data_IF_029050935334
#
_entry.id   IF_029050935334
#
_cell.length_a   1.000
_cell.length_b   1.000
_cell.length_c   1.000
_cell.angle_alpha   90.00
_cell.angle_beta   90.00
_cell.angle_gamma   90.00
#
_symmetry.space_group_name_H-M   'P 1'
#
loop_
_entity.id
_entity.type
_entity.pdbx_description
1 polymer ?
#
# COMPACT_ATOMS: atom_id res chain seq x y z
N UNK A 1 -3.76 -30.00 -0.12
CA UNK A 1 -4.06 -29.07 -0.95
C UNK A 1 -2.93 -27.91 -0.21
N UNK A 2 -2.18 -27.24 -1.15
CA UNK A 2 -1.37 -26.16 -1.34
C UNK A 2 -2.33 -25.13 -0.33
N UNK A 3 -1.53 -24.68 1.03
CA UNK A 3 -2.32 -24.15 1.45
C UNK A 3 -2.46 -22.61 0.92
N UNK A 4 -2.41 -22.03 -0.19
CA UNK A 4 -2.20 -21.20 -1.09
C UNK A 4 -4.11 -21.66 -1.40
N UNK A 5 -4.03 -22.71 -2.13
CA UNK A 5 -5.50 -22.97 -3.08
C UNK A 5 -6.47 -22.53 -1.71
N UNK A 6 -6.13 -23.40 -0.49
CA UNK A 6 -7.51 -22.81 0.56
C UNK A 6 -7.53 -21.23 0.92
N UNK A 7 -6.57 -20.50 0.80
CA UNK A 7 -6.60 -19.05 1.21
C UNK A 7 -7.11 -18.53 0.12
N UNK A 8 -7.61 -18.95 -0.96
CA UNK A 8 -8.02 -18.28 -2.54
C UNK A 8 -9.03 -18.76 -2.28
N UNK A 9 -9.34 -19.79 -1.94
CA UNK A 9 -10.98 -20.54 -2.01
C UNK A 9 -11.39 -19.67 -1.21
N UNK A 10 -11.14 -19.72 0.13
CA UNK A 10 -12.07 -19.10 1.35
C UNK A 10 -11.84 -17.36 1.20
N UNK A 11 -11.09 -16.68 0.80
CA UNK A 11 -11.34 -15.80 -0.23
C UNK A 11 -12.20 -15.13 -1.27
N UNK A 12 -12.79 -16.29 -2.25
CA UNK A 12 -13.61 -16.80 -2.85
C UNK A 12 -15.24 -16.72 -2.36
N UNK A 13 -14.85 -17.31 -1.28
CA UNK A 13 -16.33 -18.21 -0.67
C UNK A 13 -16.77 -16.77 0.23
N UNK A 14 -16.26 -15.97 0.90
CA UNK A 14 -16.21 -15.05 1.40
C UNK A 14 -16.68 -13.65 0.29
N UNK A 15 -16.38 -13.69 -0.80
CA UNK A 15 -16.81 -12.92 -2.00
C UNK A 15 -18.34 -12.81 -2.78
N UNK A 16 -18.15 -14.40 -2.46
CA UNK A 16 -19.42 -15.19 -2.61
C UNK A 16 -21.03 -15.13 -1.81
N UNK A 17 -20.59 -15.06 -0.99
CA UNK A 17 -21.41 -15.07 0.08
C UNK A 17 -22.75 -13.87 0.71
N UNK A 18 -21.65 -12.79 0.03
CA UNK A 18 -22.28 -11.39 0.58
C UNK A 18 -23.25 -11.29 -0.53
N UNK A 19 -24.02 -12.06 -1.39
CA UNK A 19 -24.57 -11.20 -2.75
C UNK A 19 -26.20 -11.21 -2.38
N UNK A 20 -26.53 -10.70 -1.68
CA UNK A 20 -28.14 -10.63 -1.31
C UNK A 20 -28.09 -9.15 -0.25
N UNK A 21 -27.87 -7.87 -0.92
CA UNK A 21 -28.91 -6.99 -0.95
C UNK A 21 -28.74 -5.58 -1.61
N UNK A 22 -29.28 -4.50 -2.01
CA UNK A 22 -28.72 -3.44 -2.68
C UNK A 22 -27.32 -2.97 -2.43
N UNK A 23 -25.85 -3.28 -2.14
CA UNK A 23 -24.99 -2.97 -1.43
C UNK A 23 -24.41 -2.21 -2.81
N UNK A 24 -23.98 -0.99 -2.05
CA UNK A 24 -23.28 -0.21 -2.58
C UNK A 24 -21.39 -0.70 -2.95
N UNK A 25 -21.18 -0.86 -3.88
CA UNK A 25 -19.63 -1.10 -4.49
C UNK A 25 -19.16 0.16 -5.03
N UNK A 26 -17.79 0.47 -4.50
CA UNK A 26 -16.92 1.34 -4.82
C UNK A 26 -15.17 0.96 -5.57
N UNK A 27 -15.21 1.38 -6.18
CA UNK A 27 -14.02 1.46 -7.18
C UNK A 27 -13.42 2.38 -7.23
N UNK A 28 -11.93 3.10 -7.12
CA UNK A 28 -11.22 3.73 -7.04
C UNK A 28 -9.75 3.61 -7.47
N UNK A 29 -9.29 4.34 -9.13
CA UNK A 29 -8.02 4.54 -9.02
C UNK A 29 -7.73 5.96 -8.34
N UNK A 30 -6.04 5.71 -8.02
CA UNK A 30 -5.88 6.70 -7.56
C UNK A 30 -4.15 6.97 -7.93
N UNK A 31 -3.79 8.14 -8.18
CA UNK A 31 -2.20 8.48 -8.73
C UNK A 31 -1.31 9.83 -7.58
N UNK A 32 -0.11 9.14 -6.93
CA UNK A 32 0.13 9.87 -5.43
C UNK A 32 1.96 9.61 -5.38
N UNK A 33 2.56 10.00 -4.97
CA UNK A 33 3.59 9.47 -3.98
C UNK A 33 3.69 8.81 -2.84
N UNK A 34 4.68 7.76 -2.75
CA UNK A 34 4.74 7.28 -1.59
C UNK A 34 6.57 8.00 -0.84
N UNK A 35 6.59 8.23 0.52
CA UNK A 35 7.52 8.49 1.17
C UNK A 35 7.85 7.53 1.89
N UNK A 36 8.86 7.23 1.71
CA UNK A 36 9.48 5.91 2.80
C UNK A 36 10.58 6.20 4.14
N UNK A 37 10.31 6.17 5.06
CA UNK A 37 11.39 6.54 6.11
C UNK A 37 12.99 6.32 6.22
N UNK A 38 13.80 7.05 6.08
CA UNK A 38 15.00 6.43 6.12
C UNK A 38 15.49 5.36 7.13
N UNK A 39 16.65 4.68 7.41
CA UNK A 39 17.19 3.31 7.81
C UNK A 39 18.85 3.56 7.95
N UNK A 40 18.76 3.40 9.08
CA UNK A 40 20.27 3.39 9.48
C UNK A 40 20.92 1.96 9.33
N UNK A 41 21.88 1.54 8.82
CA UNK A 41 22.79 0.95 9.01
C UNK A 41 23.87 0.50 10.08
N UNK A 42 23.62 -0.87 10.56
CA UNK A 42 23.96 -1.29 11.50
C UNK A 42 25.82 -1.58 11.76
N UNK A 43 26.34 -0.85 12.01
CA UNK A 43 27.76 -0.85 12.14
C UNK A 43 28.43 0.30 11.53
N UNK A 44 28.17 1.21 10.72
CA UNK A 44 28.21 1.92 10.43
C UNK A 44 28.77 2.95 11.05
N UNK A 45 29.89 3.08 10.95
CA UNK A 45 30.87 4.48 11.50
C UNK A 45 31.37 5.24 10.66
N UNK A 46 30.85 5.98 9.93
CA UNK A 46 31.20 6.56 8.67
C UNK A 46 30.56 7.92 8.40
N UNK A 47 30.57 8.74 8.16
CA UNK A 47 30.00 10.38 7.82
C UNK A 47 28.81 9.83 6.35
N UNK A 48 27.42 9.24 6.90
CA UNK A 48 26.55 8.81 6.12
C UNK A 48 25.70 7.63 6.08
N UNK A 49 25.53 7.01 7.88
CA UNK A 49 25.10 5.41 7.83
C UNK A 49 23.35 5.67 7.29
N UNK A 50 23.09 6.56 6.90
CA UNK A 50 21.48 6.20 6.60
C UNK A 50 21.52 6.12 5.17
N UNK A 51 20.31 5.43 4.93
CA UNK A 51 19.72 5.05 3.42
C UNK A 51 18.80 6.13 3.38
N UNK A 52 18.84 6.77 2.29
CA UNK A 52 17.74 7.52 1.86
C UNK A 52 17.18 7.00 0.63
N UNK A 53 15.24 7.19 0.92
CA UNK A 53 14.53 6.16 -0.27
C UNK A 53 14.05 7.54 -0.86
N UNK A 54 14.27 7.71 -2.33
CA UNK A 54 13.28 8.09 -3.29
C UNK A 54 11.79 8.41 -3.46
N UNK A 55 11.34 9.36 -3.62
CA UNK A 55 9.66 10.12 -3.78
C UNK A 55 9.45 8.83 -4.52
N UNK A 56 9.21 7.88 -4.92
CA UNK A 56 8.63 7.29 -6.17
C UNK A 56 7.11 7.74 -6.55
N UNK A 57 6.69 7.63 -7.57
CA UNK A 57 5.30 7.51 -8.32
C UNK A 57 4.67 6.52 -7.66
N UNK A 58 3.74 6.64 -7.32
CA UNK A 58 2.60 5.57 -7.15
C UNK A 58 1.50 5.22 -7.51
N UNK A 59 0.67 4.21 -8.07
CA UNK A 59 -0.02 3.69 -8.63
C UNK A 59 -1.42 2.99 -7.59
N UNK A 60 -2.23 3.68 -7.04
CA UNK A 60 -3.22 2.99 -6.14
C UNK A 60 -4.48 2.51 -6.86
N UNK A 61 -4.63 1.58 -6.59
CA UNK A 61 -6.53 0.96 -6.67
C UNK A 61 -7.64 0.61 -5.66
N UNK A 62 -8.65 0.49 -5.55
CA UNK A 62 -9.32 0.32 -4.18
C UNK A 62 -10.45 -0.33 -4.59
N UNK A 63 -10.73 -1.49 -4.15
CA UNK A 63 -12.17 -1.89 -4.16
C UNK A 63 -12.82 -2.03 -2.72
N UNK A 64 -13.84 -1.26 -2.69
CA UNK A 64 -14.67 -1.56 -1.51
C UNK A 64 -16.33 -2.03 -2.00
N UNK A 65 -16.57 -2.45 -0.33
CA UNK A 65 -18.31 -3.37 -0.73
C UNK A 65 -18.89 -2.89 0.77
N UNK A 66 -19.85 -1.99 0.94
CA UNK A 66 -20.60 -1.71 1.86
C UNK A 66 -21.16 -2.83 2.65
N UNK A 67 -20.43 -3.42 3.83
CA UNK A 67 -21.20 -4.29 4.80
C UNK A 67 -22.92 -3.99 5.41
N UNK A 68 -22.34 -2.73 5.91
CA UNK A 68 -23.65 -2.26 7.03
C UNK A 68 -23.81 -1.02 7.11
N UNK A 69 -24.72 -0.34 7.61
CA UNK A 69 -25.19 1.17 7.61
C UNK A 69 -25.45 1.58 9.06
N UNK A 70 -25.08 2.41 9.62
CA UNK A 70 -25.05 2.84 11.00
C UNK A 70 -25.64 4.27 10.96
N UNK A 71 -27.05 5.12 10.54
CA UNK A 71 -26.98 6.13 10.50
C UNK A 71 -25.92 6.99 9.27
N UNK A 72 -25.29 7.72 9.58
CA UNK A 72 -24.16 8.61 9.08
C UNK A 72 -23.10 7.46 8.87
N UNK A 73 -22.40 6.68 9.38
CA UNK A 73 -21.44 5.79 9.12
C UNK A 73 -21.96 4.71 8.28
N UNK A 74 -20.99 4.28 7.70
CA UNK A 74 -21.00 2.82 6.40
C UNK A 74 -19.93 2.30 6.71
N UNK A 75 -19.87 0.74 7.16
CA UNK A 75 -18.81 -0.31 7.32
C UNK A 75 -18.80 -0.67 6.00
N UNK A 76 -17.41 -0.93 5.39
CA UNK A 76 -17.04 -1.28 4.21
C UNK A 76 -15.83 -2.34 4.10
N UNK A 77 -16.11 -3.68 3.81
CA UNK A 77 -14.64 -4.35 3.41
C UNK A 77 -14.38 -3.35 2.33
N UNK A 78 -12.87 -3.57 2.59
CA UNK A 78 -12.20 -2.99 1.16
C UNK A 78 -10.98 -3.93 0.55
N UNK A 79 -10.66 -3.65 0.10
CA UNK A 79 -9.12 -4.51 -0.95
C UNK A 79 -8.34 -3.30 -1.22
N UNK A 80 -7.00 -2.59 -0.88
CA UNK A 80 -6.36 -2.12 -1.13
C UNK A 80 -5.48 -2.67 -1.57
N UNK A 81 -4.46 -2.24 -3.46
CA UNK A 81 -3.58 -2.43 -3.98
C UNK A 81 -2.47 -0.70 -4.17
N UNK A 82 -1.70 -0.85 -4.08
CA UNK A 82 -0.95 0.10 -4.23
C UNK A 82 0.92 -0.44 -4.81
N UNK A 83 1.34 0.22 -5.81
CA UNK A 83 1.74 -0.19 -6.94
C UNK A 83 3.32 1.44 -7.21
N UNK A 84 4.29 1.16 -6.84
CA UNK A 84 5.65 2.15 -6.99
C UNK A 84 6.27 2.03 -8.05
N UNK A 85 6.55 1.44 -8.94
CA UNK A 85 7.70 1.12 -10.38
C UNK A 85 9.17 1.38 -10.12
N UNK A 86 9.09 2.41 -9.62
CA UNK A 86 10.38 3.16 -9.11
C UNK A 86 10.99 3.93 -7.76
N UNK A 87 11.50 3.26 -7.40
CA UNK A 87 12.56 3.75 -5.84
C UNK A 87 13.50 3.93 -5.51
N UNK A 88 14.18 4.75 -5.65
CA UNK A 88 15.68 5.09 -5.65
C UNK A 88 16.25 5.09 -4.33
N UNK A 89 17.52 4.22 -4.55
CA UNK A 89 18.00 4.66 -3.20
C UNK A 89 19.57 5.53 -3.17
N UNK A 90 19.58 6.38 -2.06
CA UNK A 90 20.56 7.36 -2.34
C UNK A 90 21.28 6.80 -0.76
N UNK A 91 22.79 6.55 -0.79
CA UNK A 91 23.51 5.85 0.17
C UNK A 91 24.82 6.07 -0.49
N UNK A 92 25.91 6.25 0.52
CA UNK A 92 27.21 6.56 0.46
C UNK A 92 28.18 5.37 0.46
N UNK A 93 27.36 4.11 -0.31
CA UNK A 93 27.74 2.68 -0.07
C UNK A 93 27.62 1.91 -1.41
N UNK A 94 28.28 1.25 -1.91
CA UNK A 94 28.23 0.83 -3.55
C UNK A 94 27.67 -1.11 -3.21
N UNK A 95 26.95 -1.25 -1.95
CA UNK A 95 26.56 -2.83 -1.63
C UNK A 95 25.04 -2.82 -2.14
N UNK A 96 24.44 -1.63 -2.38
CA UNK A 96 23.25 -1.34 -1.58
C UNK A 96 23.22 -1.74 -3.15
N UNK A 97 21.52 -2.06 -3.61
CA UNK A 97 20.80 -1.95 -5.24
C UNK A 97 20.18 -0.23 -5.15
N UNK A 98 20.69 -0.40 -6.47
CA UNK A 98 20.45 1.33 -6.79
C UNK A 98 18.97 1.54 -6.69
N UNK A 99 17.88 0.82 -7.21
CA UNK A 99 16.54 0.71 -6.56
C UNK A 99 15.81 0.00 -6.20
N UNK A 100 14.29 0.23 -5.73
CA UNK A 100 13.11 -1.27 -6.20
C UNK A 100 11.97 -0.56 -6.33
N UNK A 101 11.03 -1.84 -6.55
CA UNK A 101 9.84 -1.31 -7.10
C UNK A 101 9.53 -2.15 -5.90
N UNK A 102 8.03 -1.81 -5.25
CA UNK A 102 7.19 -2.54 -4.13
C UNK A 102 5.56 -2.80 -4.97
N UNK A 103 4.88 -3.58 -4.25
CA UNK A 103 3.76 -4.12 -4.60
C UNK A 103 3.11 -4.28 -2.94
N UNK A 104 1.82 -3.69 -2.53
CA UNK A 104 0.91 -4.05 -1.50
C UNK A 104 -0.55 -4.24 -1.77
N UNK A 105 -0.99 -5.60 -1.24
CA UNK A 105 -2.24 -5.92 -1.39
C UNK A 105 -2.70 -5.82 -0.24
N UNK A 106 -3.54 -5.24 0.24
CA UNK A 106 -4.35 -4.90 1.95
C UNK A 106 -5.84 -5.17 2.17
N UNK A 107 -6.00 -6.35 2.15
CA UNK A 107 -7.62 -6.50 2.79
C UNK A 107 -7.48 -5.39 4.09
N UNK A 108 -9.24 -4.61 4.41
CA UNK A 108 -8.95 -4.24 5.32
C UNK A 108 -10.35 -3.79 5.81
N UNK A 109 -10.86 -3.39 6.65
CA UNK A 109 -12.37 -2.58 7.69
C UNK A 109 -12.08 -1.01 7.02
N UNK A 110 -12.82 -0.65 6.02
CA UNK A 110 -12.60 0.88 5.87
C UNK A 110 -14.48 1.46 6.93
N UNK A 111 -14.42 2.60 7.51
CA UNK A 111 -15.45 3.57 7.90
C UNK A 111 -15.25 4.86 7.15
N UNK A 112 -16.74 5.23 6.60
CA UNK A 112 -17.17 6.48 6.07
C UNK A 112 -18.01 6.98 6.80
N UNK A 113 -17.30 8.20 6.92
CA UNK A 113 -18.50 9.19 7.55
C UNK A 113 -19.14 10.11 6.25
N UNK A 114 -20.49 10.45 6.83
CA UNK A 114 -21.61 10.82 5.86
C UNK A 114 -21.82 9.76 4.89
N UNK A 115 -22.11 8.67 4.65
CA UNK A 115 -22.22 7.83 3.76
C UNK A 115 -23.38 7.74 2.92
N UNK A 116 -23.28 8.21 1.64
CA UNK A 116 -24.23 8.50 0.32
C UNK A 116 -24.48 9.92 0.50
N UNK A 117 -23.37 10.79 1.12
CA UNK A 117 -23.64 12.05 0.77
C UNK A 117 -22.67 12.53 -0.08
N UNK A 118 -22.89 13.48 -0.52
CA UNK A 118 -21.47 14.31 -1.64
C UNK A 118 -20.47 14.31 -1.19
N UNK A 119 -20.27 14.34 0.03
CA UNK A 119 -18.80 14.49 0.66
C UNK A 119 -18.80 13.24 2.00
N UNK A 120 -17.85 12.40 1.77
CA UNK A 120 -17.51 11.44 2.80
C UNK A 120 -16.21 11.46 2.96
N UNK A 121 -15.56 11.70 4.28
CA UNK A 121 -14.56 11.82 4.88
C UNK A 121 -14.59 9.97 4.90
N UNK A 122 -13.31 9.32 5.11
CA UNK A 122 -13.46 7.81 5.60
C UNK A 122 -11.76 7.32 6.60
N UNK A 123 -12.04 6.68 7.32
CA UNK A 123 -10.64 5.90 7.37
C UNK A 123 -10.28 4.28 7.01
N UNK A 124 -9.27 3.24 7.41
CA UNK A 124 -9.54 2.27 7.27
C UNK A 124 -8.34 1.26 7.42
N UNK A 125 -8.31 0.70 8.39
CA UNK A 125 -7.33 -0.37 8.83
C UNK A 125 -7.58 -2.25 8.28
N UNK A 126 -5.98 -2.16 8.03
CA UNK A 126 -5.92 -3.22 7.64
C UNK A 126 -4.41 -4.23 7.64
N UNK A 127 -4.60 -5.22 7.19
CA UNK A 127 -3.06 -6.32 7.03
C UNK A 127 -3.12 -6.78 5.84
N UNK A 128 -2.05 -7.11 5.49
CA UNK A 128 -1.80 -7.65 4.12
C UNK A 128 -0.55 -8.04 3.58
N UNK A 129 -0.13 -8.31 2.46
CA UNK A 129 1.00 -8.84 1.75
C UNK A 129 1.71 -7.44 0.78
N UNK A 130 2.58 -7.75 1.14
CA UNK A 130 3.65 -7.00 0.35
C UNK A 130 5.13 -7.40 -0.17
N UNK A 131 5.54 -7.65 -1.18
CA UNK A 131 6.54 -7.76 -2.14
C UNK A 131 7.39 -6.61 -2.84
N UNK A 132 8.87 -6.70 -2.32
CA UNK A 132 9.69 -6.07 -2.93
C UNK A 132 10.52 -6.32 -4.37
N UNK A 133 10.93 -5.54 -5.18
CA UNK A 133 11.74 -6.23 -6.38
C UNK A 133 12.54 -5.50 -6.53
N UNK A 134 14.13 -5.63 -5.69
CA UNK A 134 15.47 -4.85 -6.38
C UNK A 134 16.16 -4.70 -7.35
N UNK A 135 16.65 -4.06 -7.36
CA UNK A 135 17.34 -3.57 -8.97
C UNK A 135 18.68 -4.41 -8.62
N UNK A 136 19.27 -5.01 -10.11
CA UNK A 136 20.31 -6.46 -10.92
C UNK A 136 21.28 -5.78 -10.34
N UNK A 137 21.22 -3.98 -10.30
CA UNK A 137 22.39 -3.33 -10.28
C UNK A 137 23.13 -2.67 -8.53
N UNK A 138 24.25 -2.24 -8.58
CA UNK A 138 24.22 -1.56 -7.46
C UNK A 138 24.22 -0.33 -7.66
N UNK A 139 24.08 0.62 -6.62
CA UNK A 139 24.02 2.21 -7.02
C UNK A 139 25.15 2.89 -7.56
N UNK A 140 26.49 2.28 -7.25
CA UNK A 140 27.62 2.84 -8.12
C UNK A 140 28.28 2.03 -9.15
N UNK A 141 27.47 0.76 -9.49
CA UNK A 141 27.44 -0.11 -10.83
C UNK A 141 28.21 -1.65 -10.34
N UNK A 142 27.76 -2.20 -11.08
CA UNK A 142 28.09 -3.51 -11.28
C UNK A 142 26.91 -4.46 -10.70
N UNK A 143 27.14 -5.77 -10.35
CA UNK A 143 26.36 -6.91 -10.46
C UNK A 143 25.63 -6.44 -8.92
N UNK A 144 24.06 -6.91 -8.67
CA UNK A 144 24.03 -7.39 -7.23
C UNK A 144 23.50 -8.39 -6.86
N UNK A 145 24.78 -8.79 -5.66
CA UNK A 145 25.21 -10.08 -5.33
C UNK A 145 24.26 -10.70 -4.37
N UNK A 146 22.98 -10.21 -4.15
CA UNK A 146 21.85 -10.36 -3.16
C UNK A 146 20.52 -10.47 -3.98
N UNK A 147 19.29 -10.47 -2.81
CA UNK A 147 18.12 -11.11 -3.22
C UNK A 147 18.32 -9.99 -4.15
N UNK A 148 17.15 -10.09 -5.11
CA UNK A 148 16.54 -9.35 -6.01
C UNK A 148 15.08 -9.17 -5.85
N UNK A 149 14.14 -10.34 -5.09
CA UNK A 149 12.74 -10.19 -4.53
C UNK A 149 12.89 -10.16 -2.43
N UNK A 150 11.90 -9.54 -2.13
CA UNK A 150 11.51 -9.50 -0.39
C UNK A 150 10.35 -9.89 -0.52
N UNK A 151 9.33 -10.36 0.56
CA UNK A 151 7.94 -10.57 0.71
C UNK A 151 8.07 -10.16 2.23
N UNK A 152 7.32 -9.70 2.35
CA UNK A 152 6.59 -9.16 3.82
C UNK A 152 4.86 -9.02 3.94
N UNK A 153 4.59 -9.03 5.43
CA UNK A 153 3.98 -8.99 6.18
C UNK A 153 3.22 -7.45 5.92
N UNK A 154 2.27 -6.87 5.95
CA UNK A 154 1.93 -5.49 5.42
C UNK A 154 0.76 -4.79 7.18
N UNK A 155 1.01 -4.05 7.48
CA UNK A 155 -0.23 -3.24 8.17
C UNK A 155 -0.50 -2.17 7.84
N UNK A 156 -1.68 -1.98 7.01
CA UNK A 156 -2.41 -0.41 6.28
C UNK A 156 -3.49 0.19 7.61
N UNK A 157 -2.65 1.29 7.63
CA UNK A 157 -3.94 2.86 8.04
C UNK A 157 -4.10 3.26 6.95
N UNK A 158 -5.22 3.92 6.52
CA UNK A 158 -5.46 5.02 5.52
C UNK A 158 -6.70 5.64 6.23
N UNK A 159 -6.43 7.37 5.66
CA UNK A 159 -7.79 8.16 5.63
C UNK A 159 -7.70 8.56 4.47
N UNK A 160 -8.85 8.86 4.21
CA UNK A 160 -9.23 10.25 3.01
C UNK A 160 -10.38 10.74 3.12
N UNK A 161 -10.97 11.25 1.85
CA UNK A 161 -11.68 12.14 1.67
C UNK A 161 -12.32 11.99 0.00
N UNK A 162 -13.59 11.38 -0.07
CA UNK A 162 -14.29 11.25 -1.46
C UNK A 162 -15.15 12.21 -1.31
N UNK A 163 -15.37 13.22 -2.55
CA UNK A 163 -16.46 14.08 -2.97
C UNK A 163 -17.19 13.37 -4.07
N UNK A 164 -18.49 13.83 -4.13
CA UNK A 164 -19.18 13.19 -5.44
C UNK A 164 -19.97 13.90 -5.63
N UNK A 165 -19.20 14.78 -6.80
CA UNK A 165 -20.06 15.76 -7.72
C UNK A 165 -21.35 15.64 -8.50
N UNK A 166 -21.26 14.21 -8.77
CA UNK A 166 -21.93 13.29 -9.95
C UNK A 166 -22.27 12.27 -8.70
N UNK A 167 -23.88 11.22 -9.16
CA UNK A 167 -24.01 10.42 -8.28
C UNK A 167 -23.53 9.55 -8.00
N UNK A 168 -22.92 8.84 -9.47
CA UNK A 168 -22.28 7.96 -9.64
C UNK A 168 -20.19 7.68 -9.62
N UNK A 169 -20.09 8.92 -9.76
CA UNK A 169 -18.42 9.68 -10.22
C UNK A 169 -18.13 10.47 -9.22
N UNK A 170 -16.90 10.25 -8.24
CA UNK A 170 -16.20 11.15 -7.54
C UNK A 170 -14.79 11.30 -7.14
N UNK A 171 -14.20 12.26 -6.68
CA UNK A 171 -12.85 12.50 -6.65
C UNK A 171 -12.78 11.70 -5.39
N UNK A 172 -11.36 11.59 -5.25
CA UNK A 172 -10.68 10.68 -3.91
C UNK A 172 -9.30 11.37 -3.58
N UNK A 173 -9.16 11.75 -2.68
CA UNK A 173 -7.80 12.32 -1.69
C UNK A 173 -7.80 11.27 -0.74
N UNK A 174 -6.51 10.75 -0.57
CA UNK A 174 -6.25 9.58 0.23
C UNK A 174 -4.80 10.03 0.97
N UNK A 175 -4.50 9.47 2.17
CA UNK A 175 -3.17 8.86 2.76
C UNK A 175 -3.08 7.78 3.33
N UNK A 176 -2.08 6.78 2.65
CA UNK A 176 -2.32 5.83 3.94
C UNK A 176 -0.59 5.72 3.94
N UNK A 177 -0.78 4.93 5.35
CA UNK A 177 0.69 4.31 5.76
C UNK A 177 0.23 2.56 5.52
N UNK A 178 1.58 2.25 4.72
CA UNK A 178 1.66 0.87 4.67
C UNK A 178 3.24 0.46 5.85
N UNK A 179 3.16 0.17 7.17
CA UNK A 179 3.77 -0.57 7.78
C UNK A 179 4.08 -1.92 7.39
N UNK A 180 5.41 -2.01 6.71
CA UNK A 180 5.93 -3.15 6.12
C UNK A 180 7.43 -3.48 6.79
N UNK A 181 8.07 -4.97 6.20
CA UNK A 181 9.39 -5.13 6.62
C UNK A 181 10.40 -3.95 5.25
N UNK A 182 11.23 -4.07 6.22
CA UNK A 182 12.42 -3.74 5.12
C UNK A 182 12.71 -4.60 4.24
N UNK A 183 12.96 -4.04 3.13
CA UNK A 183 13.23 -4.83 1.61
C UNK A 183 14.89 -4.76 2.00
N UNK A 184 15.38 -6.38 1.29
CA UNK A 184 17.11 -6.73 1.47
C UNK A 184 17.70 -6.06 0.98
N UNK A 185 18.70 -5.27 0.77
CA UNK A 185 19.48 -4.28 0.88
C UNK A 185 20.70 -4.42 0.81
N UNK A 186 21.28 -6.33 0.96
CA UNK A 186 22.78 -6.49 1.42
C UNK A 186 23.20 -6.01 2.76
N UNK A 187 22.53 -5.21 3.23
CA UNK A 187 23.00 -4.85 4.89
C UNK A 187 22.07 -4.96 5.66
N UNK A 188 22.75 -4.89 7.17
CA UNK A 188 21.20 -4.90 7.97
C UNK A 188 21.41 -3.68 8.41
N UNK A 189 20.15 -3.47 8.18
CA UNK A 189 19.30 -2.31 8.96
C UNK A 189 18.85 -2.43 10.32
N UNK A 190 19.17 -1.04 11.16
CA UNK A 190 18.65 -1.09 12.70
C UNK A 190 17.13 -1.10 12.87
N UNK A 191 16.18 -1.03 12.11
CA UNK A 191 14.92 -1.35 11.95
C UNK A 191 14.65 -2.49 11.09
N UNK A 192 13.72 -2.95 11.40
CA UNK A 192 13.06 -4.25 10.71
C UNK A 192 11.89 -4.20 9.77
N UNK A 193 11.11 -2.91 10.33
CA UNK A 193 9.67 -2.25 9.68
C UNK A 193 10.18 -0.61 9.54
N UNK A 194 9.40 -0.30 8.60
CA UNK A 194 9.11 0.97 7.71
C UNK A 194 8.30 1.31 7.41
N UNK A 195 7.84 2.50 7.25
CA UNK A 195 6.72 3.06 7.13
C UNK A 195 6.88 3.71 5.47
N UNK A 196 6.06 3.83 4.95
CA UNK A 196 5.38 3.66 3.18
C UNK A 196 4.54 4.13 3.32
N UNK A 197 4.53 6.13 3.50
CA UNK A 197 3.50 6.66 3.29
C UNK A 197 3.08 7.26 1.74
N UNK A 198 2.06 6.45 1.59
CA UNK A 198 1.75 7.04 0.28
C UNK A 198 0.21 7.86 0.54
N UNK A 199 0.61 9.31 -0.40
CA UNK A 199 -0.43 9.98 -0.60
C UNK A 199 -0.87 10.56 -2.02
N UNK A 200 -2.28 10.18 -2.27
CA UNK A 200 -2.38 10.48 -3.84
C UNK A 200 -3.78 11.04 -4.15
N UNK A 201 -4.06 11.18 -4.82
CA UNK A 201 -5.88 11.82 -5.44
C UNK A 201 -5.85 10.86 -7.01
N UNK A 202 -6.97 10.68 -7.01
CA UNK A 202 -7.89 9.70 -8.36
C UNK A 202 -9.01 10.13 -8.40
N UNK A 203 -9.87 9.21 -9.13
CA UNK A 203 -11.46 9.35 -9.33
C UNK A 203 -11.78 7.83 -8.60
N UNK A 204 -13.10 8.11 -7.63
CA UNK A 204 -13.79 6.54 -7.14
C UNK A 204 -15.13 6.99 -8.18
N UNK A 205 -15.67 5.65 -8.47
CA UNK A 205 -16.90 4.97 -8.65
C UNK A 205 -17.94 4.32 -7.84
N UNK A 206 -18.96 4.59 -7.73
CA UNK A 206 -20.44 4.02 -7.40
C UNK A 206 -20.84 3.25 -8.18
N UNK A 207 -21.31 2.02 -7.80
CA UNK A 207 -22.04 0.79 -8.30
C UNK A 207 -23.00 -0.28 -8.05
#
# INVERSE_FOLDING_TARGET
MSPLRVVVAVVFVLVLVCAVHAQVNEISGTVGRTFVSSQAIVGANFNNPNIHFGNGITLGGNYSRLLRRYGIFGVSGEVSFAYSPDMDLNTGRNLIPEGYQHYFVTPAVRVNFFHGEGVSPWVSVGGGYGMYRQSHELVFGGPNPGKTSTNTGVFQFGAGLDVFPWQKWGLRLEARDYWAGVPDLNVTTVRSRQHNIYVGGGFVRRF
#
